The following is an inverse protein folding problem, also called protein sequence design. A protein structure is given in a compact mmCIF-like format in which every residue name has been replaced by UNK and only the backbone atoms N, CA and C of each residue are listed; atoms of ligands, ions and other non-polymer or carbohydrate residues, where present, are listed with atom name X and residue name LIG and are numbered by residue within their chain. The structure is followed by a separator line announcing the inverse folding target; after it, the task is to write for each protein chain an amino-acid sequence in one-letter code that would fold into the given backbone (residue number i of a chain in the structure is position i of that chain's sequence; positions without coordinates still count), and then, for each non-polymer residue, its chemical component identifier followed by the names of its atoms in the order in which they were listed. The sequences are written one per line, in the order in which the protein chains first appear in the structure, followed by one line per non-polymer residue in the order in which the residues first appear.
data_IF_884663073239
#
_entry.id   IF_884663073239
#
_cell.length_a   1.000
_cell.length_b   1.000
_cell.length_c   1.000
_cell.angle_alpha   90.00
_cell.angle_beta   90.00
_cell.angle_gamma   90.00
#
_symmetry.space_group_name_H-M   'P 1'
#
loop_
_entity.id
_entity.type
_entity.pdbx_description
1 polymer ?
#
# COMPACT_ATOMS: atom_id res chain seq x y z
N UNK A 1 -1.53 -8.05 30.66
CA UNK A 1 -2.19 -8.00 29.36
C UNK A 1 -1.05 -7.05 28.45
N UNK A 2 -0.64 -7.78 27.67
CA UNK A 2 0.47 -7.28 26.43
C UNK A 2 -0.22 -6.67 25.06
N UNK A 3 -0.07 -5.45 25.12
CA UNK A 3 -0.88 -4.85 23.46
C UNK A 3 0.74 -4.85 22.48
N UNK A 4 0.35 -4.94 21.47
CA UNK A 4 1.37 -4.14 20.35
C UNK A 4 0.62 -3.27 19.38
N UNK A 5 1.13 -2.14 19.68
CA UNK A 5 0.64 -1.10 18.55
C UNK A 5 1.06 -0.53 17.53
N UNK A 6 0.84 -0.63 16.12
CA UNK A 6 1.82 -0.39 14.93
C UNK A 6 0.90 0.76 14.18
N UNK A 7 1.79 1.60 13.36
CA UNK A 7 0.91 2.59 13.08
C UNK A 7 0.71 2.07 11.62
N UNK A 8 1.41 2.58 10.49
CA UNK A 8 2.05 2.01 8.97
C UNK A 8 2.38 0.75 8.87
N UNK A 9 2.16 -0.08 7.66
CA UNK A 9 2.66 -1.42 7.23
C UNK A 9 3.41 -1.03 6.23
N UNK A 10 2.87 -0.63 4.85
CA UNK A 10 3.14 -0.19 3.46
C UNK A 10 3.93 -1.59 2.70
N UNK A 11 2.79 -2.27 2.95
CA UNK A 11 2.95 -3.89 2.68
C UNK A 11 4.11 -4.73 2.97
N UNK A 12 4.80 -3.98 4.53
CA UNK A 12 5.49 -5.06 4.92
C UNK A 12 5.16 -6.51 5.41
N UNK A 13 5.36 -7.01 4.60
CA UNK A 13 4.32 -8.20 5.12
C UNK A 13 5.54 -9.38 6.22
N UNK A 14 6.87 -9.18 6.12
CA UNK A 14 7.67 -9.90 6.96
C UNK A 14 7.46 -8.98 8.45
N UNK A 15 7.68 -7.71 8.61
CA UNK A 15 7.23 -7.12 10.10
C UNK A 15 5.90 -7.24 10.33
N UNK A 16 5.56 -6.99 9.37
CA UNK A 16 3.46 -7.63 10.26
C UNK A 16 3.36 -8.64 10.73
N UNK A 17 4.13 -10.05 9.97
CA UNK A 17 3.38 -11.12 10.81
C UNK A 17 3.90 -11.89 11.92
N UNK A 18 5.50 -10.81 12.74
CA UNK A 18 6.54 -10.76 13.68
C UNK A 18 5.45 -10.09 14.50
N UNK A 19 5.05 -8.67 13.96
CA UNK A 19 4.28 -7.92 15.27
C UNK A 19 3.32 -7.91 16.14
N UNK A 20 2.96 -9.37 16.02
CA UNK A 20 1.97 -9.55 17.56
C UNK A 20 2.94 -10.47 18.40
N UNK A 21 4.40 -10.74 17.98
CA UNK A 21 5.15 -11.40 19.04
C UNK A 21 5.59 -11.16 20.01
N UNK A 22 4.96 -12.51 21.04
CA UNK A 22 4.44 -12.05 22.66
C UNK A 22 3.82 -11.01 22.88
N UNK A 23 2.66 -10.56 22.32
CA UNK A 23 2.06 -9.94 22.71
C UNK A 23 0.36 -10.45 22.78
N UNK A 24 -0.62 -10.30 23.24
CA UNK A 24 -1.91 -10.95 23.63
C UNK A 24 -2.92 -10.39 22.37
N UNK A 25 -2.76 -9.23 21.92
CA UNK A 25 -3.54 -8.66 20.83
C UNK A 25 -2.42 -7.64 19.81
N UNK A 26 -2.96 -7.42 18.73
CA UNK A 26 -2.54 -6.59 17.67
C UNK A 26 -3.05 -5.16 17.57
N UNK A 27 -2.95 -3.81 17.73
CA UNK A 27 -3.72 -3.40 17.13
C UNK A 27 -3.16 -2.26 16.31
N UNK A 28 -3.45 -2.13 14.57
CA UNK A 28 -2.42 -1.55 13.28
C UNK A 28 -3.15 -0.36 12.83
N UNK A 29 -2.59 0.74 12.61
CA UNK A 29 -3.48 1.85 12.82
C UNK A 29 -3.59 1.99 11.70
N UNK A 30 -2.95 1.37 10.39
CA UNK A 30 -3.95 1.18 9.19
C UNK A 30 -2.52 1.31 8.07
N UNK A 31 -3.14 2.17 6.52
CA UNK A 31 -1.42 2.17 5.64
C UNK A 31 -1.09 0.80 5.25
N UNK A 32 -2.08 0.04 5.00
CA UNK A 32 -1.78 -1.35 4.68
C UNK A 32 -0.71 -1.74 3.37
N UNK A 33 -1.20 -0.61 2.25
CA UNK A 33 -1.04 -0.79 0.59
C UNK A 33 0.26 0.15 0.71
N UNK A 34 1.16 -0.58 -0.13
CA UNK A 34 2.37 0.14 -0.27
C UNK A 34 1.68 0.65 -1.99
N UNK A 35 1.67 1.45 -1.90
CA UNK A 35 0.81 2.94 -3.17
C UNK A 35 1.75 3.24 -3.88
N UNK A 36 2.67 3.68 -3.46
CA UNK A 36 4.44 4.81 -4.05
C UNK A 36 5.32 4.17 -3.14
N UNK A 37 6.58 3.64 -3.34
CA UNK A 37 7.51 3.07 -2.76
C UNK A 37 8.87 4.32 -3.41
N UNK A 38 9.24 5.21 -2.50
CA UNK A 38 10.37 5.85 -2.98
C UNK A 38 11.70 5.59 -2.89
N UNK A 39 12.15 4.44 -2.34
CA UNK A 39 13.15 3.82 -2.30
C UNK A 39 13.53 2.51 -3.88
N UNK A 40 12.47 2.30 -3.86
CA UNK A 40 12.38 1.28 -5.44
C UNK A 40 10.91 1.74 -6.25
N UNK A 41 11.74 2.20 -7.09
CA UNK A 41 10.28 2.71 -7.88
C UNK A 41 9.83 1.25 -8.77
N UNK A 42 10.40 0.50 -9.13
CA UNK A 42 9.81 -0.92 -9.21
C UNK A 42 8.85 -1.54 -8.52
N UNK A 43 8.53 -1.35 -7.40
CA UNK A 43 7.60 -1.99 -6.50
C UNK A 43 6.69 -0.49 -6.17
N UNK A 44 5.57 -1.34 -5.09
CA UNK A 44 4.27 -0.14 -5.18
C UNK A 44 3.60 -0.72 -6.25
N UNK A 45 2.34 -0.13 -5.70
CA UNK A 45 1.03 -0.05 -6.83
C UNK A 45 1.50 0.85 -7.93
N UNK A 46 1.85 1.97 -7.93
CA UNK A 46 2.78 2.85 -8.78
C UNK A 46 3.59 2.05 -9.64
N UNK A 47 4.50 1.41 -9.09
CA UNK A 47 5.79 1.38 -9.97
C UNK A 47 5.05 -0.07 -10.47
N UNK A 48 4.48 -1.31 -10.43
CA UNK A 48 3.59 -2.25 -10.71
C UNK A 48 3.28 -1.48 -12.18
N UNK A 49 2.64 -0.61 -11.96
CA UNK A 49 1.45 -0.14 -13.33
C UNK A 49 1.96 0.77 -14.22
N UNK A 50 3.36 1.86 -13.47
CA UNK A 50 3.61 2.66 -14.46
C UNK A 50 4.99 1.95 -15.27
N UNK A 51 5.48 1.33 -14.73
CA UNK A 51 7.01 0.40 -15.02
C UNK A 51 8.23 1.33 -13.98
N UNK A 52 9.37 0.64 -14.04
CA UNK A 52 10.38 1.15 -13.34
C UNK A 52 10.66 3.11 -13.52
N UNK A 53 10.94 2.72 -14.91
CA UNK A 53 11.85 4.48 -15.19
C UNK A 53 10.26 5.49 -15.48
N UNK A 54 9.12 5.17 -15.75
CA UNK A 54 8.34 6.02 -15.60
C UNK A 54 8.16 6.40 -14.18
N UNK A 55 8.06 5.32 -13.18
CA UNK A 55 8.01 5.79 -12.05
C UNK A 55 9.04 6.50 -11.02
N UNK A 56 10.12 6.62 -11.59
CA UNK A 56 11.82 6.78 -11.32
C UNK A 56 11.32 8.21 -11.51
N UNK A 57 11.00 8.61 -12.50
CA UNK A 57 11.15 10.28 -12.73
C UNK A 57 9.62 10.75 -12.12
N UNK A 58 8.96 9.91 -12.27
CA UNK A 58 7.39 10.51 -11.05
C UNK A 58 7.64 10.69 -9.83
N UNK A 59 8.47 10.12 -9.09
CA UNK A 59 9.18 10.20 -7.78
C UNK A 59 10.21 11.26 -7.81
N UNK A 60 11.12 11.33 -8.60
CA UNK A 60 11.85 12.55 -8.88
C UNK A 60 10.96 13.78 -8.63
N UNK A 61 10.07 14.12 -9.77
CA UNK A 61 9.69 15.16 -9.62
C UNK A 61 8.80 15.39 -8.15
N UNK A 62 7.94 14.40 -7.30
CA UNK A 62 7.59 15.15 -5.96
C UNK A 62 8.58 14.70 -4.95
N UNK A 63 9.61 14.04 -5.20
CA UNK A 63 10.65 14.46 -3.93
C UNK A 63 11.44 15.92 -4.12
N UNK A 64 11.48 16.47 -5.18
CA UNK A 64 11.34 18.51 -5.92
C UNK A 64 10.83 19.05 -5.67
N UNK A 65 9.93 18.80 -4.88
CA UNK A 65 8.03 18.72 -4.63
C UNK A 65 7.84 19.40 -6.00
N UNK A 66 7.83 19.37 -6.97
CA UNK A 66 7.44 19.69 -8.39
C UNK A 66 6.23 18.93 -8.44
N UNK A 67 4.80 19.23 -7.84
CA UNK A 67 3.56 18.46 -7.82
C UNK A 67 3.02 18.51 -8.87
N UNK A 68 3.05 19.58 -9.39
CA UNK A 68 2.04 19.85 -10.61
C UNK A 68 2.63 19.41 -11.91
N UNK A 69 3.85 19.44 -11.80
CA UNK A 69 4.66 18.43 -13.19
C UNK A 69 4.53 17.27 -13.23
N UNK A 70 4.61 16.41 -11.58
CA UNK A 70 4.37 15.01 -11.51
C UNK A 70 2.76 14.88 -11.53
N UNK A 71 1.86 15.30 -11.34
CA UNK A 71 0.68 14.57 -11.63
C UNK A 71 0.40 15.11 -13.18
N UNK A 72 0.79 16.22 -13.68
CA UNK A 72 0.63 15.93 -15.43
C UNK A 72 1.43 15.09 -15.73
N UNK A 73 2.32 14.51 -15.46
CA UNK A 73 3.32 13.34 -16.13
C UNK A 73 2.22 12.22 -15.40
N UNK A 74 1.95 11.52 -14.52
CA UNK A 74 0.98 10.79 -14.02
C UNK A 74 -0.20 10.56 -14.70
N UNK A 75 -0.94 11.41 -15.05
CA UNK A 75 -2.16 12.04 -15.83
C UNK A 75 -1.76 11.30 -17.32
N UNK A 76 -0.62 11.36 -18.21
CA UNK A 76 -1.00 10.80 -19.38
C UNK A 76 -0.13 9.38 -18.92
N UNK A 77 0.15 8.92 -18.21
CA UNK A 77 0.62 7.76 -18.31
C UNK A 77 -0.59 6.71 -18.03
N UNK A 78 -1.23 7.50 -16.99
CA UNK A 78 -3.44 6.93 -17.09
C UNK A 78 -3.98 7.12 -18.18
N UNK A 79 -3.66 7.41 -19.08
CA UNK A 79 -4.18 8.29 -20.31
C UNK A 79 -3.93 6.65 -21.31
N UNK A 80 -2.06 6.13 -21.40
CA UNK A 80 -1.82 5.44 -21.80
C UNK A 80 -2.24 3.45 -21.63
N UNK A 81 -2.85 3.96 -20.49
CA UNK A 81 -3.14 2.70 -19.18
C UNK A 81 -4.48 2.91 -19.53
N UNK A 82 -5.29 3.43 -19.57
CA UNK A 82 -7.14 3.18 -19.68
C UNK A 82 -7.35 3.20 -18.37
N UNK A 83 -7.93 1.98 -18.22
CA UNK A 83 -9.24 2.00 -16.99
C UNK A 83 -8.24 1.85 -15.46
N UNK A 84 -7.83 3.04 -14.82
CA UNK A 84 -7.20 3.39 -13.92
C UNK A 84 -7.56 2.90 -12.75
N UNK A 85 -9.20 2.43 -12.83
CA UNK A 85 -9.58 2.42 -11.34
C UNK A 85 -9.84 0.41 -11.18
N UNK A 86 -10.42 0.17 -12.11
CA UNK A 86 -9.84 -1.31 -12.41
C UNK A 86 -8.46 -2.03 -12.80
N UNK A 87 -7.39 -0.86 -12.97
CA UNK A 87 -5.92 -1.36 -12.71
C UNK A 87 -5.16 -1.12 -11.23
N UNK A 88 -5.71 -0.39 -10.65
CA UNK A 88 -5.29 0.16 -9.17
C UNK A 88 -6.44 -0.91 -8.33
N UNK A 89 -7.34 -1.12 -7.98
CA UNK A 89 -8.56 -2.40 -7.88
C UNK A 89 -7.53 -3.82 -7.59
N UNK A 90 -7.28 -3.58 -9.23
CA UNK A 90 -6.40 -5.22 -9.04
C UNK A 90 -5.44 -5.13 -7.96
N UNK A 91 -4.55 -4.21 -8.30
CA UNK A 91 -3.39 -4.11 -7.09
C UNK A 91 -3.66 -4.26 -6.11
N UNK A 92 -4.37 -2.99 -5.55
CA UNK A 92 -5.05 -3.54 -4.11
C UNK A 92 -5.42 -4.64 -3.64
N UNK A 93 -6.55 -5.42 -4.86
CA UNK A 93 -6.59 -6.88 -4.20
C UNK A 93 -5.39 -8.15 -3.88
N UNK A 94 -4.47 -7.65 -4.74
CA UNK A 94 -3.49 -8.70 -4.74
C UNK A 94 -2.37 -8.27 -3.79
N UNK A 95 -2.03 -7.18 -3.50
CA UNK A 95 -1.56 -6.62 -2.06
C UNK A 95 -2.12 -6.90 -0.90
N UNK A 96 -4.07 -6.65 -0.91
CA UNK A 96 -4.32 -6.91 0.35
C UNK A 96 -4.48 -8.92 0.51
N UNK A 97 -4.31 -9.44 -0.41
CA UNK A 97 -4.73 -11.11 -0.17
C UNK A 97 -2.83 -11.29 0.64
N UNK A 98 -1.96 -10.94 0.11
CA UNK A 98 -0.82 -11.36 1.30
C UNK A 98 -0.84 -10.38 2.51
N UNK A 99 -1.33 -9.26 2.83
CA UNK A 99 -1.27 -8.72 3.94
C UNK A 99 -2.20 -9.83 4.93
N UNK A 100 -3.54 -9.75 4.24
CA UNK A 100 -4.49 -10.24 5.41
C UNK A 100 -4.29 -12.06 5.28
N UNK A 101 -3.17 -12.53 4.47
CA UNK A 101 -2.53 -13.93 4.79
C UNK A 101 -1.47 -13.75 5.71
N UNK A 102 -1.13 -12.45 5.95
CA UNK A 102 0.28 -12.47 7.07
C UNK A 102 -0.24 -11.95 8.50
N UNK A 103 -1.65 -11.40 8.40
CA UNK A 103 -1.61 -10.62 9.39
C UNK A 103 -2.13 -11.50 10.71
N UNK A 104 -1.62 -10.82 11.65
CA UNK A 104 -1.67 -11.56 13.04
C UNK A 104 -2.99 -11.79 13.23
N UNK A 105 -3.74 -13.14 14.63
CA UNK A 105 -5.14 -12.74 15.31
C UNK A 105 -4.69 -13.03 16.47
N UNK A 106 -5.59 -12.53 17.43
CA UNK A 106 -6.15 -11.37 17.07
C UNK A 106 -5.38 -10.23 16.70
N UNK A 107 -6.54 -9.45 15.79
CA UNK A 107 -6.17 -8.10 15.54
C UNK A 107 -7.29 -6.94 15.54
N UNK A 108 -7.26 -5.67 15.69
CA UNK A 108 -8.05 -4.84 15.83
C UNK A 108 -7.11 -3.83 14.63
N UNK A 109 -8.18 -3.14 13.80
CA UNK A 109 -7.71 -2.39 12.40
C UNK A 109 -8.29 -1.08 12.27
N UNK A 110 -7.67 -0.10 12.07
CA UNK A 110 -8.30 0.98 11.58
C UNK A 110 -7.36 1.32 10.15
N UNK A 111 -8.00 2.51 9.22
CA UNK A 111 -7.76 2.01 7.73
C UNK A 111 -7.11 3.30 7.86
N UNK A 112 -5.99 3.38 6.97
CA UNK A 112 -5.18 4.46 6.78
C UNK A 112 -5.67 5.95 5.28
N UNK A 113 -4.88 6.44 4.82
CA UNK A 113 -5.35 7.13 3.80
C UNK A 113 -5.73 6.78 2.31
N UNK A 114 -4.45 5.63 2.49
CA UNK A 114 -4.60 4.47 0.92
C UNK A 114 -5.46 3.35 1.06
N UNK A 115 -5.92 3.07 1.93
CA UNK A 115 -6.51 2.19 2.18
C UNK A 115 -8.14 2.08 1.87
N UNK A 116 -8.10 0.92 0.96
CA UNK A 116 -10.06 0.45 0.51
C UNK A 116 -10.65 -0.37 1.03
N UNK A 117 -11.30 0.45 2.34
CA UNK A 117 -12.10 -0.79 3.66
C UNK A 117 -13.19 -1.54 3.20
N UNK A 118 -13.23 -0.94 2.01
CA UNK A 118 -14.92 -1.93 1.51
C UNK A 118 -14.73 -3.05 0.94
N UNK A 119 -12.99 -3.76 0.48
CA UNK A 119 -12.75 -4.98 0.12
C UNK A 119 -12.39 -6.05 1.50
N UNK A 120 -11.94 -5.35 2.49
CA UNK A 120 -11.88 -5.84 3.66
C UNK A 120 -12.45 -7.27 4.57
N UNK A 121 -13.99 -6.92 4.28
CA UNK A 121 -14.81 -7.55 3.91
C UNK A 121 -14.57 -9.43 3.29
N UNK A 122 -13.75 -9.47 2.39
CA UNK A 122 -13.14 -10.51 1.83
C UNK A 122 -11.98 -10.99 2.30
N UNK A 123 -12.00 -10.61 3.11
CA UNK A 123 -10.08 -11.44 3.94
C UNK A 123 -10.64 -11.12 5.46
N UNK A 124 -11.08 -10.47 6.17
CA UNK A 124 -11.29 -10.53 7.41
C UNK A 124 -11.68 -11.90 7.90
N UNK A 125 -11.20 -12.30 9.60
CA UNK A 125 -11.53 -13.29 9.73
C UNK A 125 -12.46 -13.50 11.15
#
# INVERSE_FOLDING_TARGET
MKINIISDVHAEINALARSAEGADFLICLGDLLLYTDYEDPGNGIMGKLFGYEFNEEFIRLRTANMFVEARAMAMTKWEELGDRDTLITREVKNQYKEIFDAMPTPVYLTYGNVDRPEFWKNYVK
#
